data_IF_907855079467
#
_entry.id   IF_907855079467
#
_cell.length_a   1.000
_cell.length_b   1.000
_cell.length_c   1.000
_cell.angle_alpha   90.00
_cell.angle_beta   90.00
_cell.angle_gamma   90.00
#
_symmetry.space_group_name_H-M   'P 1'
#
loop_
_entity.id
_entity.type
_entity.pdbx_description
1 polymer ?
#
# COMPACT_ATOMS: atom_id res chain seq x y z
N UNK A 1 24.04 0.39 -24.04
CA UNK A 1 25.35 0.70 -24.46
C UNK A 1 26.03 -1.04 -24.74
N UNK A 2 26.85 -0.63 -26.42
CA UNK A 2 27.05 -1.84 -27.11
C UNK A 2 28.39 -2.21 -27.03
N UNK A 3 29.44 -1.87 -25.67
CA UNK A 3 30.53 -2.02 -25.17
C UNK A 3 30.36 -3.19 -24.34
N UNK A 4 31.14 -3.90 -24.47
CA UNK A 4 31.13 -5.59 -23.33
C UNK A 4 31.74 -5.17 -22.24
N UNK A 5 32.73 -4.42 -22.30
CA UNK A 5 33.88 -4.19 -21.36
C UNK A 5 33.76 -3.69 -20.08
N UNK A 6 34.64 -3.52 -19.20
CA UNK A 6 34.36 -2.77 -17.83
C UNK A 6 33.82 -1.45 -17.97
N UNK A 7 33.94 -0.68 -18.89
CA UNK A 7 33.81 1.02 -18.95
C UNK A 7 32.08 0.72 -19.09
N UNK A 8 31.32 0.42 -19.96
CA UNK A 8 29.81 0.04 -19.49
C UNK A 8 29.46 -0.55 -17.95
N UNK A 9 30.17 -1.11 -17.22
CA UNK A 9 29.67 -1.58 -16.05
C UNK A 9 30.26 -0.64 -15.11
N UNK A 10 31.08 0.22 -15.49
CA UNK A 10 31.50 1.21 -14.16
C UNK A 10 30.23 2.56 -14.54
N UNK A 11 29.91 2.78 -16.01
CA UNK A 11 29.18 3.26 -16.59
C UNK A 11 27.73 3.20 -15.57
N UNK A 12 27.23 1.69 -15.69
CA UNK A 12 26.03 1.57 -15.43
C UNK A 12 25.62 1.96 -13.68
N UNK A 13 26.67 1.18 -12.74
CA UNK A 13 27.06 1.56 -11.80
C UNK A 13 26.92 2.99 -11.25
N UNK A 14 27.80 3.96 -12.10
CA UNK A 14 27.89 5.12 -11.73
C UNK A 14 26.63 6.16 -11.86
N UNK A 15 25.70 5.68 -12.86
CA UNK A 15 24.42 6.42 -13.28
C UNK A 15 23.47 5.91 -12.19
N UNK A 16 23.48 4.64 -12.01
CA UNK A 16 22.44 3.96 -11.21
C UNK A 16 22.98 4.82 -9.14
N UNK A 17 24.54 5.11 -8.92
CA UNK A 17 24.53 5.70 -7.81
C UNK A 17 23.97 7.16 -8.11
N UNK A 18 23.97 7.83 -8.88
CA UNK A 18 23.41 9.16 -9.42
C UNK A 18 22.08 9.19 -9.02
N UNK A 19 20.99 8.33 -9.43
CA UNK A 19 20.16 8.45 -9.82
C UNK A 19 19.28 8.11 -8.76
N UNK A 20 19.94 7.02 -8.03
CA UNK A 20 20.03 6.47 -6.31
C UNK A 20 19.89 8.23 -5.68
N UNK A 21 20.84 8.68 -5.66
CA UNK A 21 20.87 10.42 -4.55
C UNK A 21 19.55 11.10 -4.88
N UNK A 22 18.85 10.92 -5.81
CA UNK A 22 17.90 11.94 -5.85
C UNK A 22 16.34 10.80 -5.65
N UNK A 23 16.37 9.55 -5.62
CA UNK A 23 15.23 8.93 -5.24
C UNK A 23 13.83 9.56 -6.13
N UNK A 24 13.92 8.88 -7.04
CA UNK A 24 12.69 9.23 -8.29
C UNK A 24 12.62 8.09 -9.24
N UNK A 25 11.92 7.85 -9.69
CA UNK A 25 11.71 6.93 -10.45
C UNK A 25 11.89 7.46 -11.97
N UNK A 26 11.80 8.65 -12.28
CA UNK A 26 12.59 8.79 -13.51
C UNK A 26 13.91 8.68 -14.03
N UNK A 27 14.19 8.48 -15.59
CA UNK A 27 15.70 7.81 -15.70
C UNK A 27 16.44 9.16 -15.03
N UNK A 28 17.88 8.62 -15.12
CA UNK A 28 18.65 9.89 -15.13
C UNK A 28 19.14 10.66 -16.31
N UNK A 29 18.61 10.26 -17.47
CA UNK A 29 18.66 10.48 -18.69
C UNK A 29 17.72 12.04 -18.77
N UNK A 30 16.34 11.66 -18.02
CA UNK A 30 15.17 12.89 -18.16
C UNK A 30 15.59 14.04 -17.05
N UNK A 31 16.17 13.47 -16.13
CA UNK A 31 16.77 14.67 -14.89
C UNK A 31 17.44 15.72 -15.50
N UNK A 32 16.89 16.77 -15.04
CA UNK A 32 17.31 18.10 -15.30
C UNK A 32 19.00 18.48 -14.96
N UNK A 33 19.63 18.75 -15.67
CA UNK A 33 21.01 18.95 -15.13
C UNK A 33 21.33 19.96 -14.06
N UNK A 34 20.24 20.65 -13.71
CA UNK A 34 20.64 21.86 -12.53
C UNK A 34 19.98 21.04 -11.26
N UNK A 35 19.52 19.72 -11.43
CA UNK A 35 18.78 18.97 -10.55
C UNK A 35 20.13 18.35 -9.61
N UNK A 36 21.08 18.50 -10.13
CA UNK A 36 22.18 18.30 -9.85
C UNK A 36 23.80 18.91 -9.14
N UNK A 37 23.77 20.05 -7.98
CA UNK A 37 24.37 20.65 -7.13
C UNK A 37 25.68 20.04 -6.81
N UNK A 38 26.56 19.29 -7.82
CA UNK A 38 27.88 19.18 -7.46
C UNK A 38 28.60 19.36 -8.91
N UNK A 39 29.67 20.74 -8.65
CA UNK A 39 30.65 21.15 -9.55
C UNK A 39 31.41 19.53 -10.21
N UNK A 40 31.39 19.43 -11.20
CA UNK A 40 32.59 18.34 -12.24
C UNK A 40 32.34 16.97 -11.90
N UNK A 41 30.89 16.75 -12.00
CA UNK A 41 30.29 15.17 -12.52
C UNK A 41 30.73 15.19 -13.91
N UNK A 42 31.36 14.47 -14.35
CA UNK A 42 31.55 14.44 -15.66
C UNK A 42 30.18 13.26 -16.32
N UNK A 43 29.48 13.02 -16.05
CA UNK A 43 28.43 12.01 -16.12
C UNK A 43 27.20 13.08 -16.01
N UNK A 44 27.37 14.06 -15.45
CA UNK A 44 25.99 15.37 -16.08
C UNK A 44 26.45 16.36 -17.08
N UNK A 45 27.87 16.22 -17.89
CA UNK A 45 27.98 16.86 -18.77
C UNK A 45 27.25 15.93 -19.95
N UNK A 46 27.97 14.18 -19.56
CA UNK A 46 27.77 13.68 -21.10
C UNK A 46 26.56 13.53 -21.29
N UNK A 47 25.37 13.43 -20.11
CA UNK A 47 23.78 13.43 -20.19
C UNK A 47 23.48 14.96 -20.64
N UNK A 48 24.05 15.77 -20.52
CA UNK A 48 23.35 17.15 -21.25
C UNK A 48 23.84 17.31 -22.59
N UNK A 49 25.45 16.61 -23.09
CA UNK A 49 26.05 16.55 -24.33
C UNK A 49 24.64 15.62 -25.02
N UNK A 50 24.53 14.51 -24.56
CA UNK A 50 23.79 13.99 -25.18
C UNK A 50 21.95 14.14 -25.41
N UNK A 51 21.72 15.01 -24.29
CA UNK A 51 20.31 15.71 -24.75
C UNK A 51 20.02 17.09 -25.43
N UNK A 52 21.67 17.22 -25.92
CA UNK A 52 21.94 18.67 -26.82
C UNK A 52 21.71 17.74 -28.26
N UNK A 53 22.08 16.61 -28.41
CA UNK A 53 22.39 15.92 -29.35
C UNK A 53 21.05 15.16 -29.38
N UNK A 54 19.95 15.31 -28.62
CA UNK A 54 18.76 14.73 -29.17
C UNK A 54 18.71 12.89 -28.96
N UNK A 55 19.76 12.58 -27.74
CA UNK A 55 20.16 11.22 -27.50
C UNK A 55 19.54 11.04 -26.13
N UNK A 56 18.81 9.96 -25.87
CA UNK A 56 18.10 9.27 -24.39
C UNK A 56 18.79 8.23 -23.78
N UNK A 57 19.54 8.81 -22.74
CA UNK A 57 19.74 7.54 -22.11
C UNK A 57 18.59 6.54 -21.55
N UNK A 58 17.88 5.55 -21.72
CA UNK A 58 17.24 4.62 -20.77
C UNK A 58 18.04 3.50 -20.70
N UNK A 59 17.66 2.73 -19.00
CA UNK A 59 18.14 1.17 -18.80
C UNK A 59 16.99 0.47 -19.80
N UNK A 60 15.84 0.86 -19.93
CA UNK A 60 14.92 -0.07 -20.32
C UNK A 60 15.33 -0.21 -22.28
N UNK A 61 15.72 -1.59 -22.92
CA UNK A 61 15.98 -1.39 -24.23
C UNK A 61 14.56 -2.28 -24.58
N UNK A 62 13.76 -1.45 -25.68
CA UNK A 62 13.20 -1.70 -26.59
C UNK A 62 11.62 -0.87 -27.02
N UNK A 63 11.25 -0.85 -28.24
CA UNK A 63 9.85 0.40 -28.89
C UNK A 63 8.77 0.88 -28.12
N UNK A 64 8.00 1.49 -28.50
CA UNK A 64 7.38 1.89 -28.87
C UNK A 64 6.11 2.60 -27.94
N UNK A 65 5.39 3.46 -28.16
CA UNK A 65 4.32 4.54 -27.78
C UNK A 65 4.30 4.85 -26.23
N UNK A 66 4.96 4.59 -25.74
CA UNK A 66 4.76 5.62 -24.32
C UNK A 66 5.81 6.39 -23.68
N UNK A 67 5.64 7.47 -24.12
CA UNK A 67 6.12 8.95 -24.22
C UNK A 67 6.74 8.99 -22.92
N UNK A 68 6.44 8.48 -21.43
CA UNK A 68 7.46 8.47 -20.61
C UNK A 68 7.67 7.10 -20.12
N UNK A 69 9.23 7.01 -20.07
CA UNK A 69 10.08 6.09 -19.69
C UNK A 69 9.74 5.53 -18.07
N UNK A 70 8.32 5.12 -17.86
CA UNK A 70 8.35 5.14 -16.01
C UNK A 70 8.07 4.22 -15.88
N UNK A 71 8.37 3.72 -14.27
CA UNK A 71 7.89 2.08 -13.90
C UNK A 71 5.89 2.70 -14.00
N UNK A 72 5.47 1.49 -14.27
CA UNK A 72 4.14 1.84 -14.24
C UNK A 72 3.38 2.34 -13.12
N UNK A 73 2.82 3.32 -13.21
CA UNK A 73 2.52 4.68 -12.11
C UNK A 73 2.34 5.98 -12.51
N UNK A 74 0.71 6.27 -13.26
CA UNK A 74 0.53 7.10 -13.60
C UNK A 74 0.27 8.60 -12.49
N UNK A 75 1.00 8.28 -11.51
CA UNK A 75 1.18 8.72 -10.50
C UNK A 75 2.05 10.21 -10.03
N UNK A 76 1.65 11.22 -9.74
CA UNK A 76 2.05 12.46 -9.58
C UNK A 76 3.63 12.14 -8.37
N UNK A 77 4.45 12.76 -8.81
CA UNK A 77 6.00 12.05 -7.76
C UNK A 77 5.86 13.37 -7.19
N UNK A 78 6.70 13.08 -5.76
CA UNK A 78 7.07 13.72 -4.69
C UNK A 78 8.00 14.85 -5.70
N UNK A 79 8.59 14.55 -6.20
CA UNK A 79 9.48 15.74 -6.84
C UNK A 79 9.24 17.10 -7.58
N UNK A 80 8.02 16.54 -8.09
CA UNK A 80 7.35 17.69 -8.89
C UNK A 80 7.01 18.99 -8.33
N UNK A 81 6.62 18.98 -6.91
CA UNK A 81 6.22 19.96 -5.97
C UNK A 81 7.79 20.73 -4.91
N UNK A 82 8.42 20.33 -5.58
CA UNK A 82 9.85 20.58 -5.02
C UNK A 82 10.95 21.07 -5.81
N UNK A 83 11.99 22.15 -5.50
CA UNK A 83 12.91 22.93 -6.22
C UNK A 83 13.97 21.92 -5.70
N UNK A 84 14.33 22.30 -6.90
CA UNK A 84 15.73 21.45 -7.20
C UNK A 84 16.78 21.42 -5.30
N UNK A 85 16.70 22.23 -5.09
CA UNK A 85 17.50 22.61 -3.34
C UNK A 85 16.37 21.43 -2.20
N UNK A 86 15.32 21.30 -2.50
CA UNK A 86 14.47 20.56 -1.87
C UNK A 86 14.86 19.37 -2.02
N UNK A 87 14.64 18.93 -2.96
CA UNK A 87 14.42 17.61 -3.93
C UNK A 87 15.91 16.70 -3.21
N UNK A 88 17.43 17.31 -2.88
CA UNK A 88 18.51 17.32 -2.77
C UNK A 88 18.50 17.00 -1.21
N UNK A 89 17.87 18.09 -0.70
CA UNK A 89 17.81 18.31 0.81
C UNK A 89 16.66 17.08 1.67
N UNK A 90 15.69 16.61 0.75
CA UNK A 90 15.04 15.61 0.92
C UNK A 90 15.09 14.26 1.06
N UNK A 91 16.13 14.38 -0.02
CA UNK A 91 16.33 12.55 -0.68
C UNK A 91 16.78 11.60 0.13
N UNK A 92 17.39 11.88 1.14
CA UNK A 92 17.70 10.64 2.56
C UNK A 92 16.80 10.37 3.18
N UNK A 93 15.82 11.52 3.50
CA UNK A 93 14.68 11.48 3.86
C UNK A 93 13.26 10.54 3.61
N UNK A 94 13.11 10.56 2.13
CA UNK A 94 12.54 10.13 1.16
C UNK A 94 12.63 8.91 0.92
N UNK A 95 13.89 8.55 0.74
CA UNK A 95 14.54 7.09 0.60
C UNK A 95 14.62 6.43 2.00
N UNK A 96 14.81 6.84 2.53
CA UNK A 96 14.66 5.70 4.23
C UNK A 96 13.09 5.80 4.77
N UNK A 97 12.28 6.38 4.31
CA UNK A 97 11.07 5.98 4.10
C UNK A 97 10.22 5.40 2.73
N UNK A 98 11.10 5.37 1.96
CA UNK A 98 10.33 4.71 0.59
C UNK A 98 8.87 5.31 -0.26
N UNK A 99 9.56 6.46 0.09
CA UNK A 99 8.42 7.40 -0.62
C UNK A 99 8.91 7.81 -2.04
N UNK A 100 8.10 7.78 -2.99
CA UNK A 100 8.45 8.52 -4.31
C UNK A 100 7.43 8.56 -4.74
N UNK A 101 6.02 8.27 -4.68
CA UNK A 101 4.46 9.30 -5.37
C UNK A 101 4.15 9.19 -4.32
N UNK A 102 2.79 10.05 -4.83
CA UNK A 102 2.16 10.69 -3.07
C UNK A 102 0.68 10.07 -2.79
N UNK A 103 0.69 8.93 -4.14
CA UNK A 103 -0.49 7.57 -3.51
C UNK A 103 0.43 6.68 -2.61
N UNK A 104 1.55 7.13 -2.23
CA UNK A 104 2.02 6.30 -1.18
C UNK A 104 2.03 7.10 0.52
N UNK A 105 1.61 8.20 0.29
CA UNK A 105 1.31 8.97 1.43
C UNK A 105 -0.12 9.67 1.88
N UNK A 106 -0.88 8.49 1.11
CA UNK A 106 -2.86 8.68 1.33
C UNK A 106 -3.42 8.10 1.73
N UNK A 107 -4.76 8.52 2.91
CA UNK A 107 -5.47 7.12 2.65
C UNK A 107 -5.80 6.10 1.78
N UNK A 108 -6.36 4.53 2.31
CA UNK A 108 -6.42 3.72 1.51
C UNK A 108 -7.96 4.11 -0.03
N UNK A 109 -8.55 5.19 0.43
CA UNK A 109 -9.42 5.66 -0.73
C UNK A 109 -8.95 6.75 -1.49
N UNK A 110 -7.69 6.92 -1.53
CA UNK A 110 -6.74 8.00 -2.52
C UNK A 110 -7.55 9.29 -2.18
N UNK A 111 -8.62 9.41 -0.93
CA UNK A 111 -8.95 11.34 -1.01
C UNK A 111 -8.27 12.22 -0.13
N UNK A 112 -7.86 11.38 1.31
CA UNK A 112 -7.22 12.34 2.24
C UNK A 112 -5.92 11.72 2.58
N UNK A 113 -4.95 12.46 2.59
CA UNK A 113 -3.68 12.42 2.84
C UNK A 113 -3.80 11.55 4.66
N UNK A 114 -2.71 10.99 4.84
CA UNK A 114 -1.91 10.36 6.36
C UNK A 114 -1.90 11.29 6.92
N UNK A 115 -2.05 11.19 8.36
CA UNK A 115 -1.53 12.14 9.15
C UNK A 115 -0.37 11.25 9.48
N UNK A 116 0.71 12.51 9.86
CA UNK A 116 1.99 11.54 9.80
C UNK A 116 2.14 11.14 10.49
N UNK A 117 1.84 10.65 12.14
CA UNK A 117 2.15 9.48 12.90
C UNK A 117 1.57 8.39 12.57
N UNK A 118 0.39 8.12 11.07
CA UNK A 118 -0.50 7.02 10.92
C UNK A 118 0.46 6.24 9.61
N UNK A 119 1.33 7.42 8.45
CA UNK A 119 2.04 7.36 7.92
C UNK A 119 3.26 6.27 8.76
N UNK A 120 3.93 6.85 9.36
CA UNK A 120 5.36 6.64 10.41
C UNK A 120 4.63 4.76 10.87
N UNK A 121 3.48 4.79 11.15
CA UNK A 121 3.23 3.24 11.86
C UNK A 121 2.99 2.34 11.05
N UNK A 122 2.20 3.10 9.71
CA UNK A 122 2.15 1.60 8.99
C UNK A 122 3.48 1.49 8.18
N UNK A 123 4.26 1.99 8.13
CA UNK A 123 5.50 2.07 7.42
C UNK A 123 6.37 1.19 8.47
N UNK A 124 6.21 0.79 9.87
CA UNK A 124 6.81 0.37 10.55
C UNK A 124 8.34 1.30 10.83
N UNK A 125 8.03 2.62 10.87
CA UNK A 125 9.45 4.32 10.65
C UNK A 125 8.77 4.49 12.36
N UNK A 126 10.06 5.28 13.04
CA UNK A 126 10.14 5.34 13.77
C UNK A 126 9.36 7.33 13.74
N UNK A 127 8.35 7.51 14.88
CA UNK A 127 7.48 9.09 14.98
C UNK A 127 8.52 9.65 16.02
N UNK A 128 9.88 9.51 15.92
CA UNK A 128 10.83 10.17 16.74
C UNK A 128 11.32 11.70 15.94
N UNK A 129 11.09 12.83 16.48
CA UNK A 129 11.45 14.22 15.72
C UNK A 129 10.53 15.00 14.77
N UNK A 130 10.76 15.69 13.82
CA UNK A 130 10.21 16.71 13.34
C UNK A 130 9.24 16.17 11.88
N UNK A 131 8.32 16.34 12.05
CA UNK A 131 7.78 16.24 10.31
C UNK A 131 8.42 16.61 9.30
N UNK A 132 9.19 15.78 8.69
CA UNK A 132 9.77 16.21 7.08
C UNK A 132 8.86 17.83 6.54
N UNK A 133 9.98 18.56 6.00
CA UNK A 133 9.65 19.76 5.77
C UNK A 133 8.83 19.58 4.13
N UNK A 134 9.29 18.22 3.65
CA UNK A 134 8.54 18.08 2.24
C UNK A 134 7.25 17.54 2.42
N UNK A 135 7.18 17.06 3.56
CA UNK A 135 5.48 15.97 3.33
C UNK A 135 4.51 17.37 3.83
N UNK A 136 4.88 18.35 4.70
CA UNK A 136 4.39 19.26 4.62
C UNK A 136 4.17 20.05 3.63
N UNK A 137 5.24 20.71 2.86
CA UNK A 137 5.24 21.30 1.81
C UNK A 137 3.71 20.53 0.69
N UNK A 138 4.08 19.33 0.42
CA UNK A 138 2.72 18.78 -0.36
C UNK A 138 1.64 18.20 0.31
N UNK A 139 1.86 18.17 1.47
CA UNK A 139 0.80 18.51 2.52
C UNK A 139 -0.26 19.78 2.04
N UNK A 140 0.22 20.80 1.88
CA UNK A 140 -0.22 22.40 1.71
C UNK A 140 -0.82 22.39 0.28
N UNK A 141 0.36 22.01 -0.37
CA UNK A 141 0.08 21.84 -2.15
C UNK A 141 -1.11 21.07 -2.48
N UNK A 142 -1.04 20.11 -1.87
CA UNK A 142 -2.37 18.82 -2.59
C UNK A 142 -3.42 19.05 -1.64
N UNK A 143 -3.68 19.53 -0.50
CA UNK A 143 -5.14 19.21 0.12
C UNK A 143 -5.81 20.72 -0.09
N UNK A 144 -7.23 20.54 0.37
CA UNK A 144 -7.85 22.10 0.56
C UNK A 144 -7.69 22.66 1.63
N UNK A 145 -7.58 24.04 1.93
CA UNK A 145 -7.05 24.73 3.34
C UNK A 145 -7.68 24.42 4.92
N UNK A 146 -7.29 23.93 5.41
CA UNK A 146 -7.16 23.20 6.76
C UNK A 146 -8.04 22.05 7.10
N UNK A 147 -8.12 21.36 5.27
CA UNK A 147 -8.56 20.08 5.36
C UNK A 147 -7.55 19.03 5.26
N UNK A 148 -7.44 17.78 5.25
CA UNK A 148 -7.06 16.53 4.99
C UNK A 148 -7.46 16.35 4.01
N UNK A 149 -8.40 16.61 3.36
CA UNK A 149 -9.42 16.55 1.39
C UNK A 149 -7.98 16.89 0.47
N UNK A 150 -7.91 16.18 -0.41
CA UNK A 150 -7.17 16.77 -1.54
C UNK A 150 -8.17 17.32 -2.67
N UNK A 151 -7.24 17.81 -3.18
CA UNK A 151 -8.16 18.95 -3.94
C UNK A 151 -8.17 18.51 -5.00
N UNK A 152 -9.17 18.68 -6.02
CA UNK A 152 -10.12 17.63 -7.55
C UNK A 152 -8.99 17.13 -8.21
N UNK A 153 -8.07 17.81 -8.75
CA UNK A 153 -7.09 17.82 -9.64
C UNK A 153 -6.12 16.52 -8.90
N UNK A 154 -6.16 16.20 -7.57
CA UNK A 154 -5.64 15.27 -7.35
C UNK A 154 -6.44 13.77 -6.86
N UNK A 155 -7.45 14.02 -6.68
CA UNK A 155 -8.61 12.54 -6.48
C UNK A 155 -8.09 11.92 -7.82
N UNK A 156 -7.49 10.78 -7.64
CA UNK A 156 -7.44 9.20 -8.18
C UNK A 156 -9.03 8.48 -8.96
N UNK A 157 -9.89 9.25 -9.74
CA UNK A 157 -10.89 8.08 -9.45
C UNK A 157 -10.48 6.73 -10.75
N UNK A 158 -9.30 6.78 -10.79
CA UNK A 158 -9.30 5.16 -11.45
C UNK A 158 -8.20 4.32 -10.35
N UNK A 159 -8.84 3.50 -9.66
CA UNK A 159 -8.83 3.10 -9.09
C UNK A 159 -7.77 1.85 -9.23
N UNK A 160 -6.26 2.33 -9.75
CA UNK A 160 -4.92 1.05 -9.78
C UNK A 160 -5.11 0.06 -8.34
N UNK A 161 -5.11 -0.94 -8.56
CA UNK A 161 -4.64 -1.82 -7.31
C UNK A 161 -3.56 -1.70 -6.75
N UNK A 162 -3.46 -0.88 -5.45
CA UNK A 162 -2.28 -1.29 -4.86
C UNK A 162 -2.12 -2.33 -4.26
N UNK A 163 -1.49 -3.15 -3.96
CA UNK A 163 -0.89 -3.93 -2.96
C UNK A 163 -0.90 -2.85 -1.59
N UNK A 164 -2.08 -3.39 -0.20
CA UNK A 164 -2.40 -2.79 0.71
C UNK A 164 -1.43 -3.23 1.84
N UNK A 165 -0.60 -2.11 2.57
CA UNK A 165 0.05 -2.33 3.77
C UNK A 165 -0.52 -3.09 4.80
N UNK A 166 -1.57 -4.15 4.87
CA UNK A 166 -2.32 -3.66 6.23
C UNK A 166 -1.58 -5.37 6.54
N UNK A 167 -1.42 -5.79 8.10
CA UNK A 167 -1.17 -6.51 8.62
C UNK A 167 -2.41 -7.78 8.92
N UNK A 168 -2.79 -8.40 7.52
CA UNK A 168 -3.59 -9.38 7.49
C UNK A 168 -3.28 -9.96 9.18
N UNK A 169 -4.64 -10.66 9.86
CA UNK A 169 -4.69 -11.76 10.81
C UNK A 169 -4.76 -12.83 10.53
N UNK A 170 -3.43 -13.60 10.98
CA UNK A 170 -3.52 -14.97 10.87
C UNK A 170 -3.54 -15.89 11.98
N UNK A 171 -4.21 -16.78 12.19
CA UNK A 171 -5.24 -17.52 13.21
C UNK A 171 -4.04 -18.52 13.91
N UNK A 172 -2.85 -18.67 12.53
CA UNK A 172 -2.15 -19.74 12.60
C UNK A 172 -0.88 -19.45 13.80
N UNK A 173 -0.41 -17.90 13.92
CA UNK A 173 0.59 -17.04 14.63
C UNK A 173 0.19 -16.77 15.71
N UNK A 174 1.04 -17.11 16.34
CA UNK A 174 1.32 -16.70 18.28
C UNK A 174 0.65 -15.28 17.95
N UNK A 175 -0.18 -14.60 18.38
CA UNK A 175 -0.71 -13.67 18.30
C UNK A 175 -0.65 -12.86 20.19
N UNK A 176 -0.06 -11.81 20.30
CA UNK A 176 -0.01 -11.15 21.10
C UNK A 176 -1.12 -10.51 22.40
N UNK A 177 -0.89 -10.87 23.00
CA UNK A 177 -2.23 -10.57 24.22
C UNK A 177 -2.39 -9.39 24.14
N UNK A 178 -3.36 -8.59 23.98
CA UNK A 178 -3.77 -7.62 23.73
C UNK A 178 -3.58 -6.55 22.62
N UNK A 179 -3.62 -7.86 21.61
CA UNK A 179 -3.53 -7.10 19.90
C UNK A 179 -4.95 -6.59 19.44
N UNK A 180 -5.31 -5.64 18.96
CA UNK A 180 -6.46 -5.19 18.38
C UNK A 180 -6.36 -5.40 16.93
N UNK A 181 -7.81 -6.12 16.83
CA UNK A 181 -7.81 -6.67 15.36
C UNK A 181 -9.44 -5.97 15.05
N UNK A 182 -9.32 -5.49 13.85
CA UNK A 182 -10.38 -5.27 13.24
C UNK A 182 -11.39 -5.62 11.81
N UNK A 183 -12.43 -6.08 11.22
CA UNK A 183 -12.86 -6.18 10.44
C UNK A 183 -14.66 -5.25 10.17
N UNK A 184 -14.72 -5.90 9.02
CA UNK A 184 -16.28 -4.98 8.62
C UNK A 184 -16.91 -6.20 8.75
N UNK A 185 -18.16 -6.22 9.21
CA UNK A 185 -19.16 -7.80 9.24
C UNK A 185 -19.65 -7.47 8.30
N UNK A 186 -20.81 -8.37 7.82
CA UNK A 186 -21.84 -8.41 7.04
C UNK A 186 -22.74 -7.64 6.26
N UNK A 187 -22.57 -6.74 7.21
CA UNK A 187 -23.45 -5.22 7.29
C UNK A 187 -22.98 -4.13 6.76
N UNK A 188 -21.47 -4.45 7.13
CA UNK A 188 -20.54 -3.37 6.92
C UNK A 188 -19.98 -2.39 8.00
N UNK A 189 -20.80 -2.75 9.16
CA UNK A 189 -19.85 -2.04 10.53
C UNK A 189 -18.11 -2.91 10.69
N UNK A 190 -18.01 -1.59 10.55
CA UNK A 190 -16.47 -1.82 11.16
C UNK A 190 -16.61 -1.88 12.80
N UNK A 191 -16.17 -3.81 13.38
CA UNK A 191 -15.76 -4.39 14.90
C UNK A 191 -14.26 -3.86 14.99
N UNK A 192 -14.31 -3.96 16.31
CA UNK A 192 -12.54 -3.55 17.02
C UNK A 192 -13.12 -4.61 17.97
N UNK A 193 -11.71 -5.43 17.82
CA UNK A 193 -11.78 -6.40 19.50
C UNK A 193 -10.18 -6.78 19.65
N UNK A 194 -10.32 -6.70 21.06
CA UNK A 194 -9.08 -6.94 21.88
C UNK A 194 -8.77 -8.58 21.67
N UNK A 195 -7.83 -8.88 21.55
CA UNK A 195 -7.16 -10.38 21.23
C UNK A 195 -6.94 -10.74 23.23
N UNK A 196 -8.05 -11.76 23.64
CA UNK A 196 -7.81 -12.41 24.60
C UNK A 196 -7.20 -13.54 24.65
N UNK A 197 -8.05 -14.62 24.15
CA UNK A 197 -7.85 -15.94 24.62
C UNK A 197 -8.18 -16.78 23.18
N UNK A 198 -7.60 -18.31 23.19
CA UNK A 198 -7.96 -18.98 21.85
C UNK A 198 -9.41 -19.80 22.64
N UNK A 199 -10.04 -19.92 21.41
CA UNK A 199 -11.45 -20.06 21.71
C UNK A 199 -11.95 -21.98 21.30
N UNK A 200 -12.43 -22.73 21.82
CA UNK A 200 -12.89 -23.95 21.64
C UNK A 200 -14.28 -24.53 20.54
N UNK A 201 -14.63 -22.86 19.40
CA UNK A 201 -15.49 -23.21 18.58
C UNK A 201 -14.41 -23.98 17.39
N UNK A 202 -15.22 -24.41 16.77
CA UNK A 202 -14.60 -25.34 15.35
C UNK A 202 -14.53 -24.25 14.12
N UNK A 203 -15.71 -23.31 14.64
CA UNK A 203 -15.51 -22.63 13.46
C UNK A 203 -15.00 -20.93 13.46
N UNK A 204 -14.61 -20.62 14.79
CA UNK A 204 -13.83 -19.33 15.53
C UNK A 204 -12.77 -19.91 16.47
N UNK A 205 -11.49 -19.30 15.67
CA UNK A 205 -10.19 -19.76 16.75
C UNK A 205 -9.92 -19.28 17.53
N UNK A 206 -10.36 -17.58 18.38
CA UNK A 206 -10.12 -16.83 18.66
C UNK A 206 -11.19 -16.22 19.45
N UNK A 207 -11.16 -15.71 21.07
CA UNK A 207 -12.48 -14.95 20.96
C UNK A 207 -11.36 -13.35 21.62
N UNK A 208 -12.12 -12.36 21.72
CA UNK A 208 -11.67 -11.45 22.04
C UNK A 208 -12.95 -10.33 22.88
N UNK A 209 -12.05 -9.37 23.68
CA UNK A 209 -13.04 -8.45 24.09
C UNK A 209 -13.36 -7.33 23.14
N UNK A 210 -14.61 -7.21 23.11
CA UNK A 210 -15.35 -6.40 21.64
C UNK A 210 -15.03 -4.78 22.64
N UNK A 211 -15.02 -4.46 21.52
CA UNK A 211 -14.87 -2.65 21.55
C UNK A 211 -15.28 -1.69 20.77
N UNK A 212 -16.49 -0.67 21.29
CA UNK A 212 -16.38 -0.07 20.49
C UNK A 212 -16.22 1.30 19.82
N UNK A 213 -16.61 2.09 18.97
CA UNK A 213 -15.83 3.43 18.89
C UNK A 213 -16.69 4.49 19.52
N UNK A 214 -16.54 5.35 20.33
CA UNK A 214 -17.01 6.80 21.30
C UNK A 214 -17.04 7.60 20.21
N UNK A 215 -17.41 8.23 19.18
CA UNK A 215 -17.74 8.91 17.85
C UNK A 215 -19.06 10.06 18.58
N UNK A 216 -18.48 10.72 19.58
CA UNK A 216 -19.15 11.92 19.60
C UNK A 216 -19.66 13.08 18.89
N UNK A 217 -18.92 12.99 17.84
CA UNK A 217 -19.38 13.70 16.44
C UNK A 217 -19.15 13.73 15.03
N UNK A 218 -20.16 14.56 14.64
CA UNK A 218 -20.47 13.91 12.75
C UNK A 218 -19.03 14.40 11.93
N UNK A 219 -17.68 14.78 12.55
CA UNK A 219 -16.47 14.81 11.78
C UNK A 219 -15.42 13.37 12.87
N UNK A 220 -15.77 13.25 13.22
CA UNK A 220 -14.93 12.32 14.08
C UNK A 220 -13.97 10.63 12.79
N UNK A 221 -14.77 11.04 11.71
CA UNK A 221 -13.98 9.72 10.83
C UNK A 221 -12.96 10.35 10.19
N UNK A 222 -13.00 11.24 10.37
CA UNK A 222 -11.07 12.10 9.71
C UNK A 222 -10.29 11.83 11.33
N UNK A 223 -11.05 11.00 12.23
CA UNK A 223 -10.05 10.86 13.42
C UNK A 223 -9.57 9.50 13.74
N UNK A 224 -8.55 9.12 14.55
CA UNK A 224 -8.86 7.90 15.33
C UNK A 224 -9.38 7.98 16.24
N UNK A 225 -10.66 6.36 16.15
CA UNK A 225 -11.88 6.34 17.39
C UNK A 225 -10.78 6.41 18.61
N UNK A 226 -11.60 6.59 19.64
CA UNK A 226 -11.55 6.20 21.19
C UNK A 226 -12.21 5.06 21.40
N UNK A 227 -11.91 4.01 21.66
CA UNK A 227 -12.38 2.63 21.44
C UNK A 227 -11.99 2.54 22.89
N UNK A 228 -14.15 2.05 23.59
CA UNK A 228 -14.07 2.00 24.68
C UNK A 228 -14.25 0.12 24.69
N UNK A 229 -14.53 -0.24 25.76
CA UNK A 229 -15.07 -1.78 26.54
C UNK A 229 -16.14 -2.05 26.14
N UNK A 230 -17.01 -2.67 25.15
CA UNK A 230 -18.47 -2.72 24.96
C UNK A 230 -19.16 -3.43 26.73
N UNK A 231 -19.99 -2.88 26.80
CA UNK A 231 -20.77 -3.56 28.35
C UNK A 231 -21.67 -4.45 27.75
N UNK A 232 -21.93 -4.75 26.81
CA UNK A 232 -23.03 -5.66 26.46
C UNK A 232 -23.66 -5.10 25.06
N UNK A 233 -23.88 -6.31 24.55
CA UNK A 233 -24.52 -5.63 22.90
C UNK A 233 -24.94 -7.45 22.65
N UNK A 234 -25.86 -7.87 21.45
CA UNK A 234 -26.33 -8.66 20.53
C UNK A 234 -25.24 -9.56 20.22
N UNK A 235 -23.80 -8.99 19.86
CA UNK A 235 -22.75 -9.67 19.01
C UNK A 235 -22.40 -10.40 20.72
N UNK A 236 -22.59 -10.39 21.82
CA UNK A 236 -21.75 -10.92 23.35
C UNK A 236 -22.18 -12.30 23.13
N UNK A 237 -21.14 -13.26 23.27
CA UNK A 237 -20.71 -14.78 23.31
C UNK A 237 -21.34 -15.50 24.75
N UNK A 238 -20.74 -14.02 26.17
CA UNK A 238 -21.11 -14.72 27.48
C UNK A 238 -22.78 -15.03 27.73
N UNK A 239 -23.44 -16.05 28.22
CA UNK A 239 -24.66 -15.83 28.93
C UNK A 239 -24.45 -15.19 30.03
N UNK A 240 -24.20 -14.73 30.92
CA UNK A 240 -24.02 -13.77 32.04
C UNK A 240 -22.95 -12.57 31.51
N UNK A 241 -23.57 -11.67 31.74
CA UNK A 241 -22.98 -10.06 31.60
C UNK A 241 -22.55 -9.77 33.05
N UNK A 242 -20.87 -9.58 33.12
CA UNK A 242 -20.43 -9.07 33.75
C UNK A 242 -19.64 -7.85 33.77
N UNK A 243 -20.07 -7.08 32.43
CA UNK A 243 -19.59 -6.14 32.09
C UNK A 243 -19.20 -5.82 31.27
N UNK A 244 -18.58 -7.19 30.62
CA UNK A 244 -17.34 -7.14 29.64
C UNK A 244 -17.87 -8.11 28.69
N UNK A 245 -18.10 -7.74 27.57
CA UNK A 245 -18.78 -8.27 26.08
C UNK A 245 -17.68 -9.44 25.21
N UNK A 246 -17.66 -10.11 25.22
CA UNK A 246 -16.92 -11.19 24.86
C UNK A 246 -17.30 -11.38 23.01
N UNK A 247 -16.36 -11.64 22.20
CA UNK A 247 -16.88 -11.66 20.57
C UNK A 247 -15.92 -12.93 19.90
N UNK A 248 -16.10 -13.39 19.30
CA UNK A 248 -15.49 -14.40 18.34
C UNK A 248 -14.85 -13.74 17.78
N UNK A 249 -13.72 -13.66 17.08
CA UNK A 249 -12.78 -12.99 16.21
C UNK A 249 -13.44 -13.49 14.74
N UNK A 250 -13.16 -12.70 13.80
CA UNK A 250 -13.16 -12.92 12.41
C UNK A 250 -12.08 -13.47 11.93
N UNK A 251 -11.91 -14.63 11.54
CA UNK A 251 -10.55 -15.25 10.92
C UNK A 251 -10.23 -14.14 9.53
N UNK A 252 -11.01 -14.62 9.09
CA UNK A 252 -10.57 -14.49 7.37
C UNK A 252 -10.97 -13.09 6.73
N UNK A 253 -11.45 -12.33 7.02
CA UNK A 253 -11.25 -10.78 6.66
C UNK A 253 -10.98 -9.87 7.43
N UNK A 254 -10.18 -10.37 8.75
CA UNK A 254 -9.94 -9.50 10.09
C UNK A 254 -8.20 -8.84 10.07
N UNK A 255 -7.43 -8.06 10.24
CA UNK A 255 -6.29 -7.44 10.52
C UNK A 255 -6.25 -6.72 11.70
N UNK A 256 -4.79 -6.56 11.91
CA UNK A 256 -4.19 -6.44 13.25
C UNK A 256 -3.93 -4.59 13.12
N UNK A 257 -4.28 -3.80 14.18
CA UNK A 257 -4.30 -2.47 14.13
C UNK A 257 -3.14 -1.98 15.25
N UNK A 258 -2.45 -1.29 15.01
CA UNK A 258 -1.56 -0.39 15.79
C UNK A 258 -2.75 0.81 16.53
N UNK A 259 -2.13 0.37 18.25
CA UNK A 259 -2.97 1.28 18.91
C UNK A 259 -1.64 2.14 19.77
N UNK A 260 -2.57 3.17 20.41
CA UNK A 260 -1.62 3.65 21.23
C UNK A 260 -2.12 4.35 22.29
N UNK A 261 -2.43 4.69 23.42
CA UNK A 261 -2.82 5.66 24.70
C UNK A 261 -2.80 6.81 24.99
N UNK A 262 -3.71 7.50 24.81
CA UNK A 262 -3.64 9.52 24.20
C UNK A 262 -4.87 9.76 25.70
N UNK A 263 -4.29 10.39 26.24
CA UNK A 263 -5.08 10.98 27.56
C UNK A 263 -5.86 9.68 28.30
N UNK A 264 -5.16 8.45 28.24
CA UNK A 264 -5.91 7.13 29.19
C UNK A 264 -6.85 6.50 27.35
N UNK A 265 -7.10 7.36 27.08
CA UNK A 265 -7.89 6.66 26.05
C UNK A 265 -7.06 5.87 24.84
N UNK A 266 -7.78 4.50 24.65
CA UNK A 266 -7.19 3.82 23.53
C UNK A 266 -7.63 4.12 22.07
N UNK A 267 -6.57 4.43 21.35
CA UNK A 267 -6.86 5.08 19.97
C UNK A 267 -5.84 4.31 18.82
N UNK A 268 -6.51 3.59 17.79
CA UNK A 268 -6.04 3.47 16.58
C UNK A 268 -4.87 4.52 16.05
N UNK A 269 -3.33 4.05 15.22
CA UNK A 269 -2.56 4.69 14.66
C UNK A 269 -3.39 4.98 13.13
N UNK A 270 -5.03 4.99 13.00
CA UNK A 270 -5.22 5.13 11.41
C UNK A 270 -6.50 6.23 11.35
N UNK A 271 -6.95 6.48 11.03
CA UNK A 271 -8.05 7.26 11.09
C UNK A 271 -9.92 6.14 10.80
N UNK A 272 -11.06 6.35 11.56
CA UNK A 272 -11.97 5.51 11.64
C UNK A 272 -12.36 5.77 9.67
N UNK A 273 -12.62 6.28 9.34
CA UNK A 273 -12.60 6.30 7.43
C UNK A 273 -11.72 4.94 7.18
N UNK A 274 -10.13 5.49 7.29
CA UNK A 274 -9.28 4.80 6.70
C UNK A 274 -9.19 2.98 7.04
N UNK A 275 -9.75 3.21 8.47
CA UNK A 275 -9.60 1.86 8.99
C UNK A 275 -11.06 1.01 8.28
N UNK A 276 -12.30 1.79 7.66
CA UNK A 276 -13.61 1.26 6.85
C UNK A 276 -13.58 0.79 5.73
N UNK A 277 -12.39 1.61 5.14
CA UNK A 277 -11.83 1.40 3.94
C UNK A 277 -10.68 -0.18 3.67
N UNK A 278 -9.89 0.44 4.29
CA UNK A 278 -8.94 -1.18 4.19
C UNK A 278 -9.56 -2.46 4.79
N UNK A 279 -10.47 -2.22 5.51
CA UNK A 279 -11.33 -3.29 5.69
C UNK A 279 -12.29 -4.01 4.55
N UNK A 280 -12.75 -2.65 3.46
CA UNK A 280 -13.38 -3.05 2.52
C UNK A 280 -12.58 -3.65 1.67
N UNK A 281 -11.85 -3.15 1.51
CA UNK A 281 -10.62 -3.33 0.58
C UNK A 281 -10.03 -4.50 1.04
N UNK A 282 -9.42 -5.15 2.03
CA UNK A 282 -9.37 -6.90 1.86
C UNK A 282 -10.50 -7.69 1.82
N UNK A 283 -11.97 -7.12 1.65
CA UNK A 283 -12.86 -8.10 1.05
C UNK A 283 -12.76 -8.09 -0.17
N UNK A 284 -12.87 -7.22 -0.68
CA UNK A 284 -12.57 -7.13 -1.95
C UNK A 284 -11.70 -8.02 -2.67
N UNK A 285 -10.21 -7.85 -2.66
CA UNK A 285 -8.84 -7.85 -2.83
C UNK A 285 -9.00 -9.88 -2.31
N UNK A 286 -9.71 -10.22 -1.54
CA UNK A 286 -9.90 -11.55 -1.43
C UNK A 286 -11.06 -12.33 -2.24
N UNK A 287 -12.34 -11.67 -2.33
CA UNK A 287 -13.10 -11.69 -3.67
C UNK A 287 -12.51 -11.67 -4.92
N UNK A 288 -11.76 -11.18 -5.16
CA UNK A 288 -11.02 -11.32 -6.36
C UNK A 288 -10.04 -12.18 -6.70
N UNK A 289 -9.12 -12.43 -5.33
CA UNK A 289 -8.42 -13.53 -5.35
C UNK A 289 -8.89 -15.09 -5.94
N UNK A 290 -10.00 -15.37 -5.24
CA UNK A 290 -11.14 -16.43 -5.44
C UNK A 290 -11.53 -16.30 -6.60
N UNK A 291 -11.86 -15.81 -7.22
CA UNK A 291 -12.14 -15.24 -8.25
C UNK A 291 -10.95 -16.22 -9.82
N UNK A 292 -9.60 -15.00 -9.46
CA UNK A 292 -8.51 -15.82 -10.24
C UNK A 292 -8.27 -17.10 -10.21
N UNK A 293 -8.00 -17.64 -8.31
CA UNK A 293 -7.99 -18.96 -8.65
C UNK A 293 -9.06 -19.93 -9.55
N UNK A 294 -10.58 -19.79 -9.31
CA UNK A 294 -11.95 -20.15 -9.89
C UNK A 294 -10.83 -20.56 -11.37
N UNK A 295 -11.23 -19.12 -12.27
CA UNK A 295 -10.87 -19.07 -13.37
C UNK A 295 -9.41 -19.57 -14.14
N UNK A 296 -8.41 -19.94 -13.14
CA UNK A 296 -7.41 -20.65 -13.46
C UNK A 296 -7.66 -22.50 -13.50
N UNK A 297 -8.72 -22.35 -12.31
CA UNK A 297 -8.79 -24.22 -12.36
C UNK A 297 -9.78 -24.37 -13.36
N UNK A 298 -10.44 -23.69 -13.79
CA UNK A 298 -11.34 -23.74 -15.24
C UNK A 298 -10.73 -23.92 -16.44
N UNK A 299 -9.84 -22.97 -16.83
CA UNK A 299 -8.62 -23.28 -18.13
C UNK A 299 -8.35 -24.00 -17.29
N UNK A 300 -7.42 -24.70 -16.40
CA UNK A 300 -6.67 -26.05 -16.50
C UNK A 300 -7.77 -27.35 -16.92
N UNK A 301 -8.90 -26.97 -16.75
CA UNK A 301 -9.60 -28.57 -16.77
C UNK A 301 -10.04 -28.59 -18.26
N UNK A 302 -10.35 -27.27 -18.92
CA UNK A 302 -10.47 -27.20 -20.18
C UNK A 302 -9.10 -27.22 -21.30
N UNK A 303 -7.85 -27.46 -20.97
CA UNK A 303 -6.75 -28.16 -21.55
C UNK A 303 -6.64 -29.28 -20.71
N UNK A 304 -6.93 -30.09 -19.82
CA UNK A 304 -7.41 -31.73 -19.79
C UNK A 304 -8.10 -32.51 -20.88
N UNK A 305 -9.76 -31.20 -20.74
CA UNK A 305 -10.58 -31.42 -21.77
C UNK A 305 -9.78 -31.67 -23.27
N UNK A 306 -9.33 -30.99 -23.70
CA UNK A 306 -8.96 -31.02 -24.95
C UNK A 306 -7.73 -31.65 -25.25
N UNK A 307 -6.89 -32.09 -24.15
CA UNK A 307 -5.92 -32.59 -24.31
C UNK A 307 -6.33 -34.39 -24.62
N UNK A 308 -7.53 -34.80 -23.35
CA UNK A 308 -8.15 -35.78 -23.57
C UNK A 308 -9.10 -36.33 -24.72
N UNK A 309 -9.67 -34.88 -25.72
CA UNK A 309 -9.92 -34.98 -26.61
C UNK A 309 -8.92 -34.89 -28.33
N UNK A 310 -7.74 -34.50 -28.16
CA UNK A 310 -7.01 -35.16 -28.99
C UNK A 310 -6.20 -36.64 -29.07
N UNK A 311 -6.19 -37.01 -27.82
CA UNK A 311 -6.05 -38.61 -27.20
C UNK A 311 -7.00 -38.99 -28.08
N UNK A 312 -8.08 -38.75 -27.68
CA UNK A 312 -9.31 -39.72 -28.54
C UNK A 312 -9.67 -39.83 -30.10
N UNK A 313 -9.16 -38.29 -30.46
CA UNK A 313 -8.96 -38.38 -31.84
C UNK A 313 -8.28 -39.34 -32.81
N UNK A 314 -6.99 -38.96 -32.26
CA UNK A 314 -5.60 -39.95 -32.17
C UNK A 314 -5.69 -41.49 -32.36
N UNK A 315 -6.36 -41.85 -31.08
CA UNK A 315 -7.26 -43.43 -31.27
C UNK A 315 -7.76 -43.69 -32.34
N UNK A 316 -8.65 -42.67 -32.50
CA UNK A 316 -9.58 -43.37 -33.48
C UNK A 316 -9.40 -43.32 -34.96
N UNK A 317 -8.74 -42.12 -35.28
CA UNK A 317 -7.69 -41.87 -36.63
C UNK A 317 -6.94 -43.31 -37.19
N UNK A 318 -6.27 -44.17 -35.86
CA UNK A 318 -5.61 -45.38 -36.38
C UNK A 318 -6.78 -46.55 -35.60
N UNK A 319 -7.89 -46.66 -36.08
CA UNK A 319 -8.77 -47.98 -35.98
C UNK A 319 -9.33 -47.76 -37.41
N UNK A 320 -9.55 -46.69 -38.08
CA UNK A 320 -10.40 -46.51 -39.49
C UNK A 320 -9.36 -46.71 -40.88
N UNK A 321 -8.15 -46.65 -40.39
CA UNK A 321 -7.08 -47.37 -41.30
C UNK A 321 -6.31 -48.71 -41.16
N UNK A 322 -6.62 -49.56 -40.93
CA UNK A 322 -6.77 -51.00 -41.39
C UNK A 322 -7.69 -52.09 -41.69
#
# INVERSE_FOLDING_TARGET
MNDKGRLKEIMELKMTQEQNKIWTRQCIGNLNSKSFRRQNSWLINAIDLLKKEKISICKYEYNDRFIHHCIEGEMTEIIDFLTENEIEKSSSSRKKKDVIFIKQILEENQEKILKWKHFCKINDLSMKGKIPFWFTKIKNEITITNTRNLKEKYLNRQYNYIESKSKIYDETLNLERKAIITWNDSEGETIFSENKKKSRSKKYKRIGVHLISNLTSINDADNSPTLIVCTGCNKNIKKINDGICQIYIENENSRIINNRKEDNKLKPYESFGDIKNRNEKLIKDKIIKKRLIIEEEEESNIDNINFKGRVYLRHNIYMILD
#
